data_IF_349508761853
#
_entry.id   IF_349508761853
#
_cell.length_a   1.000
_cell.length_b   1.000
_cell.length_c   1.000
_cell.angle_alpha   90.00
_cell.angle_beta   90.00
_cell.angle_gamma   90.00
#
_symmetry.space_group_name_H-M   'P 1'
#
loop_
_entity.id
_entity.type
_entity.pdbx_description
1 polymer ?
#
# COMPACT_ATOMS: atom_id res chain seq x y z
N UNK A 1 -15.71 -24.08 4.41
CA UNK A 1 -15.02 -24.93 5.39
C UNK A 1 -15.52 -24.43 6.50
N UNK A 2 -15.94 -25.32 7.14
CA UNK A 2 -17.11 -25.39 8.26
C UNK A 2 -16.27 -24.69 9.28
N UNK A 3 -16.72 -24.14 10.48
CA UNK A 3 -16.11 -23.19 11.53
C UNK A 3 -14.97 -24.11 11.89
N UNK A 4 -15.60 -24.97 12.08
CA UNK A 4 -14.64 -26.42 13.34
C UNK A 4 -13.16 -26.55 12.86
N UNK A 5 -13.17 -26.41 11.47
CA UNK A 5 -12.13 -27.00 10.76
C UNK A 5 -10.85 -25.95 10.58
N UNK A 6 -11.48 -24.45 10.23
CA UNK A 6 -11.14 -23.28 10.75
C UNK A 6 -10.13 -23.35 11.70
N UNK A 7 -11.13 -23.91 13.17
CA UNK A 7 -10.76 -23.48 14.16
C UNK A 7 -9.29 -24.70 14.72
N UNK A 8 -9.58 -26.01 13.76
CA UNK A 8 -8.28 -26.86 13.73
C UNK A 8 -7.18 -26.49 13.10
N UNK A 9 -7.15 -25.57 11.84
CA UNK A 9 -6.67 -25.21 11.27
C UNK A 9 -5.33 -23.99 11.48
N UNK A 10 -6.47 -23.40 12.42
CA UNK A 10 -5.52 -22.21 13.34
C UNK A 10 -4.67 -22.52 14.49
N UNK A 11 -5.40 -23.87 15.63
CA UNK A 11 -4.69 -24.54 16.27
C UNK A 11 -3.51 -25.48 16.28
N UNK A 12 -3.06 -25.75 14.64
CA UNK A 12 -2.72 -26.66 14.19
C UNK A 12 -1.12 -25.28 13.50
N UNK A 13 -1.31 -24.12 13.06
CA UNK A 13 -0.50 -23.49 12.93
C UNK A 13 -0.15 -22.71 14.20
N UNK A 14 -0.94 -22.40 15.07
CA UNK A 14 -0.69 -22.04 16.74
C UNK A 14 0.41 -23.46 17.35
N UNK A 15 0.34 -24.58 17.02
CA UNK A 15 1.21 -25.26 17.36
C UNK A 15 2.37 -25.94 16.99
N UNK A 16 2.19 -25.48 15.49
CA UNK A 16 3.97 -25.34 14.64
C UNK A 16 4.43 -24.18 14.86
N UNK A 17 3.77 -23.12 15.38
CA UNK A 17 4.93 -22.09 15.64
C UNK A 17 5.04 -21.73 17.50
N UNK A 18 5.17 -22.60 17.68
CA UNK A 18 4.87 -22.55 19.45
C UNK A 18 6.43 -22.14 19.67
N UNK A 19 6.71 -21.55 19.68
CA UNK A 19 7.74 -20.35 20.74
C UNK A 19 7.62 -21.87 21.85
N UNK A 20 8.71 -22.34 22.50
CA UNK A 20 9.42 -22.38 23.19
C UNK A 20 9.56 -21.51 24.68
N UNK A 21 8.15 -21.43 25.61
CA UNK A 21 7.91 -20.82 27.10
C UNK A 21 9.31 -20.54 27.45
N UNK A 22 9.39 -19.24 28.15
CA UNK A 22 9.01 -19.07 29.60
C UNK A 22 7.71 -19.54 30.33
N UNK A 23 7.28 -20.21 30.84
CA UNK A 23 6.49 -20.88 30.99
C UNK A 23 6.08 -20.48 32.57
N UNK A 24 5.22 -19.21 32.56
CA UNK A 24 4.59 -19.00 33.69
C UNK A 24 2.88 -18.25 33.44
N UNK A 25 2.58 -18.49 32.76
CA UNK A 25 1.16 -18.34 32.32
C UNK A 25 0.57 -19.79 32.13
N UNK A 26 -0.15 -20.45 32.80
CA UNK A 26 -0.33 -21.68 32.84
C UNK A 26 -1.53 -21.31 34.53
N UNK A 27 -2.12 -20.37 34.41
CA UNK A 27 -3.14 -20.59 35.59
C UNK A 27 -4.06 -19.47 35.10
N UNK A 28 -4.87 -19.62 34.79
CA UNK A 28 -6.14 -19.24 34.41
C UNK A 28 -7.48 -19.24 33.93
N UNK A 29 -8.63 -19.31 34.66
CA UNK A 29 -9.91 -20.05 35.03
C UNK A 29 -10.69 -20.23 34.32
N UNK A 30 -11.45 -21.34 34.27
CA UNK A 30 -12.92 -21.78 33.13
C UNK A 30 -13.54 -20.90 32.53
N UNK A 31 -13.58 -19.57 32.87
CA UNK A 31 -14.82 -18.53 33.15
C UNK A 31 -14.84 -17.90 31.88
N UNK A 32 -14.25 -17.56 31.14
CA UNK A 32 -13.87 -16.28 30.29
C UNK A 32 -14.44 -16.96 29.21
N UNK A 33 -15.86 -16.63 28.93
CA UNK A 33 -16.33 -16.40 27.78
C UNK A 33 -15.53 -16.10 26.46
N UNK A 34 -15.33 -16.94 25.75
CA UNK A 34 -14.67 -16.08 24.54
C UNK A 34 -15.32 -15.86 23.49
N UNK A 35 -15.70 -14.41 23.41
CA UNK A 35 -16.25 -13.54 22.65
C UNK A 35 -15.86 -13.78 21.39
N UNK A 36 -16.16 -14.49 20.82
CA UNK A 36 -16.34 -14.70 19.18
C UNK A 36 -16.41 -13.35 18.43
N UNK A 37 -15.75 -12.08 18.51
CA UNK A 37 -16.02 -10.80 17.93
C UNK A 37 -15.70 -11.44 16.45
N UNK A 38 -16.43 -10.95 15.36
CA UNK A 38 -16.01 -11.11 13.85
C UNK A 38 -14.71 -10.35 13.73
N UNK A 39 -13.95 -10.66 12.88
CA UNK A 39 -12.48 -9.83 12.94
C UNK A 39 -12.63 -8.15 11.89
N UNK A 40 -12.83 -7.66 12.54
CA UNK A 40 -12.77 -6.02 12.00
C UNK A 40 -11.23 -5.91 10.82
N UNK A 41 -11.67 -6.54 9.74
CA UNK A 41 -10.74 -6.55 8.43
C UNK A 41 -10.18 -5.03 8.11
N UNK A 42 -11.00 -3.74 8.38
CA UNK A 42 -10.33 -2.61 8.12
C UNK A 42 -9.42 -1.64 8.89
N UNK A 43 -9.01 -0.84 9.00
CA UNK A 43 -8.19 -0.12 9.37
C UNK A 43 -8.30 1.41 9.58
N UNK A 44 -7.75 2.45 10.35
CA UNK A 44 -8.03 3.98 10.13
C UNK A 44 -6.88 4.13 8.95
N UNK A 45 -7.64 5.05 8.56
CA UNK A 45 -6.84 6.09 7.56
C UNK A 45 -6.62 7.65 8.20
N UNK A 46 -5.49 7.56 8.22
CA UNK A 46 -4.67 9.17 8.41
C UNK A 46 -4.31 10.20 7.82
N UNK A 47 -4.48 11.24 7.69
CA UNK A 47 -4.35 12.02 6.81
C UNK A 47 -2.50 12.57 7.26
N UNK A 48 -1.92 12.31 6.36
CA UNK A 48 -0.05 13.10 6.72
C UNK A 48 -0.50 14.88 6.38
N UNK A 49 -0.70 15.66 7.02
CA UNK A 49 -0.45 17.24 7.23
C UNK A 49 1.07 17.10 6.39
N UNK A 50 1.32 18.35 5.73
CA UNK A 50 2.47 18.73 5.11
C UNK A 50 3.37 18.77 6.48
N UNK A 51 4.99 18.27 6.10
CA UNK A 51 5.82 18.21 7.12
C UNK A 51 7.05 18.11 6.70
N UNK A 52 7.70 18.56 8.05
CA UNK A 52 9.97 17.62 7.75
C UNK A 52 10.02 16.95 9.26
N UNK A 53 10.70 15.78 8.76
CA UNK A 53 11.56 15.08 9.64
C UNK A 53 13.23 15.54 9.45
N UNK A 54 13.83 16.36 10.38
CA UNK A 54 14.93 17.22 10.79
C UNK A 54 16.00 15.96 10.75
N UNK A 55 17.73 16.16 10.29
CA UNK A 55 18.57 15.95 10.29
C UNK A 55 18.55 16.34 11.73
N UNK A 56 20.03 16.04 12.76
CA UNK A 56 20.13 16.49 13.60
C UNK A 56 21.12 17.86 13.66
N UNK A 57 22.14 17.69 12.48
CA UNK A 57 22.54 18.81 12.02
C UNK A 57 21.86 19.89 11.47
N UNK A 58 20.61 19.88 10.87
CA UNK A 58 20.01 20.91 10.53
C UNK A 58 18.85 21.30 12.03
N UNK A 59 18.58 20.41 12.14
CA UNK A 59 18.21 20.34 13.61
C UNK A 59 18.89 21.70 14.67
N UNK A 60 20.06 21.03 14.37
CA UNK A 60 21.50 22.46 15.35
C UNK A 60 21.41 23.46 15.06
N UNK A 61 21.45 23.53 13.36
CA UNK A 61 21.64 24.89 12.95
C UNK A 61 20.24 25.57 12.69
N UNK A 62 19.64 25.36 12.36
CA UNK A 62 17.96 26.43 13.00
C UNK A 62 17.91 26.44 14.75
N UNK A 63 17.76 25.20 14.69
CA UNK A 63 17.03 25.45 16.62
C UNK A 63 18.18 25.33 18.22
N UNK A 64 19.60 25.12 17.61
CA UNK A 64 20.62 25.33 18.88
C UNK A 64 20.27 25.38 20.00
N UNK A 65 19.84 27.10 20.30
CA UNK A 65 19.46 27.80 21.20
C UNK A 65 17.95 27.83 22.11
N UNK A 66 17.55 26.69 21.94
CA UNK A 66 15.90 26.31 21.53
C UNK A 66 15.59 24.89 22.37
N UNK A 67 14.78 24.62 23.59
CA UNK A 67 14.43 23.86 23.55
C UNK A 67 13.48 23.13 23.21
N UNK A 68 13.34 21.71 22.86
CA UNK A 68 12.48 21.56 21.64
C UNK A 68 11.33 20.38 22.68
N UNK A 69 10.11 20.75 22.82
CA UNK A 69 9.41 19.77 23.37
C UNK A 69 8.67 18.98 22.09
N UNK A 70 7.93 17.59 22.90
CA UNK A 70 6.73 16.80 22.20
C UNK A 70 5.67 17.88 22.29
N UNK A 71 4.63 18.31 21.28
CA UNK A 71 3.38 18.72 21.38
C UNK A 71 2.33 17.44 21.70
N UNK A 72 3.07 16.22 20.15
CA UNK A 72 1.83 15.40 20.02
C UNK A 72 2.54 14.03 20.19
N UNK A 73 2.05 12.83 20.36
CA UNK A 73 2.51 11.59 19.93
C UNK A 73 1.72 11.13 18.81
N UNK A 74 2.30 10.87 18.03
CA UNK A 74 1.64 10.30 16.53
C UNK A 74 1.31 8.62 17.01
N UNK A 75 0.25 8.21 15.93
CA UNK A 75 -0.28 6.67 15.43
C UNK A 75 0.76 5.90 15.76
N UNK A 76 2.05 6.02 14.76
CA UNK A 76 3.11 5.48 15.03
C UNK A 76 4.24 5.25 15.70
N UNK A 77 4.68 3.76 16.27
CA UNK A 77 5.08 3.97 18.18
C UNK A 77 6.50 4.65 17.99
N UNK A 78 6.59 5.71 18.70
CA UNK A 78 7.37 6.53 18.93
C UNK A 78 7.66 7.61 17.91
N UNK A 79 6.98 8.15 17.04
CA UNK A 79 7.35 9.05 16.39
C UNK A 79 5.92 10.28 17.05
N UNK A 80 6.63 11.42 16.78
CA UNK A 80 5.79 12.43 17.38
C UNK A 80 5.81 14.21 16.80
N UNK A 81 4.96 14.84 16.86
CA UNK A 81 4.73 16.36 16.56
C UNK A 81 5.23 16.95 17.43
N UNK A 82 6.81 18.20 17.10
CA UNK A 82 7.39 18.47 18.08
C UNK A 82 7.02 20.45 18.06
N UNK A 83 7.09 20.61 19.13
CA UNK A 83 6.23 21.84 19.27
C UNK A 83 7.05 23.42 18.52
N UNK A 84 7.99 23.20 17.98
CA UNK A 84 8.65 23.88 16.68
C UNK A 84 7.95 23.32 15.50
N UNK A 85 7.77 24.80 15.25
CA UNK A 85 7.45 25.30 13.45
C UNK A 85 8.61 25.35 12.29
N UNK A 86 8.74 24.88 10.87
CA UNK A 86 9.71 25.82 10.07
C UNK A 86 8.81 26.74 8.81
N UNK A 87 9.54 27.39 8.16
CA UNK A 87 8.87 27.77 7.03
C UNK A 87 9.43 27.19 5.51
N UNK A 88 9.12 27.12 4.80
CA UNK A 88 9.86 26.61 3.65
C UNK A 88 9.59 27.61 2.66
N UNK A 89 10.35 28.07 1.45
CA UNK A 89 10.60 28.88 0.89
C UNK A 89 11.11 28.17 -0.77
N UNK A 90 10.65 28.47 -2.08
CA UNK A 90 10.48 28.11 -3.08
C UNK A 90 10.69 29.13 -4.31
N UNK A 91 11.08 28.74 -5.23
CA UNK A 91 10.75 29.70 -6.17
C UNK A 91 9.70 30.93 -6.47
N UNK A 92 8.63 30.04 -6.23
CA UNK A 92 7.23 30.54 -6.65
C UNK A 92 6.51 31.35 -5.37
N UNK A 93 6.75 31.04 -3.99
CA UNK A 93 6.58 30.99 -2.76
C UNK A 93 6.82 30.50 -1.29
N UNK A 94 6.30 30.48 -0.44
CA UNK A 94 6.22 30.25 0.77
C UNK A 94 5.24 29.53 1.77
N UNK A 95 5.22 28.56 2.47
CA UNK A 95 4.57 27.79 3.06
C UNK A 95 5.31 28.01 4.56
N UNK A 96 4.32 28.44 5.34
CA UNK A 96 4.49 28.94 6.78
C UNK A 96 4.08 27.63 7.88
N UNK A 97 4.57 27.57 8.59
CA UNK A 97 3.96 26.70 9.81
C UNK A 97 4.00 25.21 9.48
N UNK A 98 5.39 24.98 9.50
CA UNK A 98 5.50 23.95 8.55
C UNK A 98 5.95 22.53 10.13
N UNK A 99 4.79 21.42 10.49
CA UNK A 99 5.39 21.01 11.09
C UNK A 99 6.44 19.50 11.66
N UNK A 100 7.40 20.42 12.27
CA UNK A 100 8.65 18.77 12.54
C UNK A 100 7.98 18.02 13.10
N UNK A 101 8.43 16.91 12.64
CA UNK A 101 8.49 15.31 12.71
C UNK A 101 9.22 14.94 13.68
N UNK A 102 9.55 14.52 14.86
CA UNK A 102 10.58 13.77 15.83
C UNK A 102 10.40 12.31 15.76
N UNK A 103 11.95 11.26 16.06
CA UNK A 103 12.97 11.98 16.54
C UNK A 103 13.66 12.17 15.33
N UNK A 104 14.49 12.93 15.39
CA UNK A 104 15.49 13.59 14.16
C UNK A 104 15.75 12.23 13.64
N UNK A 105 16.02 12.66 12.14
CA UNK A 105 16.42 11.30 11.31
C UNK A 105 18.07 11.31 10.75
N UNK A 106 18.33 10.53 10.04
CA UNK A 106 20.09 10.82 9.46
C UNK A 106 19.68 11.68 8.12
N UNK A 107 18.65 11.74 7.47
CA UNK A 107 18.80 12.70 6.58
C UNK A 107 17.33 13.80 6.63
N UNK A 108 17.60 15.20 6.10
CA UNK A 108 16.32 15.87 6.18
C UNK A 108 15.65 15.48 5.31
N UNK A 109 14.05 15.25 5.20
CA UNK A 109 12.98 14.78 4.45
C UNK A 109 11.82 15.97 4.86
N UNK A 110 11.50 16.53 3.60
CA UNK A 110 10.19 16.94 3.41
C UNK A 110 9.07 16.23 2.78
N UNK A 111 7.43 16.00 3.23
CA UNK A 111 6.66 15.61 2.43
C UNK A 111 6.11 16.79 2.43
N UNK A 112 5.15 16.68 1.47
CA UNK A 112 4.05 17.82 0.25
C UNK A 112 2.86 17.16 0.07
N UNK A 113 2.13 17.63 0.05
CA UNK A 113 1.28 17.66 -0.82
C UNK A 113 1.89 18.21 -2.95
N UNK A 114 1.09 17.65 -3.70
CA UNK A 114 1.10 18.48 -5.33
C UNK A 114 1.07 19.58 -5.63
N UNK A 115 -0.63 19.81 -4.26
CA UNK A 115 -0.75 21.46 -4.24
C UNK A 115 0.09 22.55 -3.57
N UNK A 116 0.95 21.83 -2.64
CA UNK A 116 1.73 22.38 -1.60
C UNK A 116 3.34 22.75 -2.48
N UNK A 117 3.33 21.26 -3.63
CA UNK A 117 4.78 21.64 -4.51
C UNK A 117 4.24 23.05 -5.58
N UNK A 118 2.92 23.01 -6.00
CA UNK A 118 2.92 23.97 -6.88
C UNK A 118 3.09 25.65 -6.07
N UNK A 119 2.20 26.06 -4.81
CA UNK A 119 2.56 26.74 -4.43
C UNK A 119 4.44 27.31 -4.16
N UNK A 120 4.78 26.72 -3.66
CA UNK A 120 6.34 26.36 -4.06
C UNK A 120 7.09 27.02 -4.68
N UNK A 121 6.33 26.27 -5.77
CA UNK A 121 7.05 26.24 -7.41
C UNK A 121 8.62 25.34 -7.75
N UNK A 122 8.09 24.25 -7.39
CA UNK A 122 8.82 23.23 -7.11
C UNK A 122 8.16 21.87 -7.94
N UNK A 123 9.28 20.78 -8.52
CA UNK A 123 8.40 19.58 -8.77
C UNK A 123 8.67 18.61 -8.03
N UNK A 124 8.53 18.34 -7.31
CA UNK A 124 9.11 16.92 -6.05
C UNK A 124 8.31 15.97 -6.74
N UNK A 125 9.50 14.33 -6.66
CA UNK A 125 8.86 13.50 -6.92
C UNK A 125 7.62 12.72 -5.87
N UNK A 126 6.92 11.70 -6.80
CA UNK A 126 5.82 10.97 -5.92
C UNK A 126 6.79 9.94 -5.35
N UNK A 127 7.06 9.59 -4.03
CA UNK A 127 8.06 8.32 -3.14
C UNK A 127 7.68 7.96 -2.19
N UNK A 128 8.34 6.47 -1.58
CA UNK A 128 7.42 6.17 0.03
C UNK A 128 9.22 7.19 0.50
N UNK A 129 9.00 7.68 1.84
CA UNK A 129 10.04 8.03 3.18
C UNK A 129 11.27 7.32 2.61
N UNK A 130 12.35 8.31 2.17
CA UNK A 130 13.54 7.39 2.37
C UNK A 130 14.06 7.87 1.20
N UNK A 131 13.57 8.03 0.28
CA UNK A 131 14.29 7.72 -1.19
C UNK A 131 13.71 9.28 -1.64
N UNK A 132 15.07 9.87 -1.18
CA UNK A 132 15.21 11.37 -1.63
C UNK A 132 16.20 12.26 -2.64
N UNK A 133 16.67 11.06 -2.94
CA UNK A 133 17.58 11.05 -4.02
C UNK A 133 17.31 11.63 -5.33
N UNK A 134 17.86 12.45 -5.43
CA UNK A 134 17.48 13.78 -6.79
C UNK A 134 16.11 14.31 -6.64
N UNK A 135 16.10 14.39 -5.80
CA UNK A 135 14.50 15.08 -5.56
C UNK A 135 14.56 16.37 -5.51
N UNK A 136 13.17 17.19 -5.41
CA UNK A 136 13.60 18.90 -5.57
C UNK A 136 14.41 19.37 -3.99
N UNK A 137 14.78 20.60 -3.85
CA UNK A 137 15.47 21.26 -2.99
C UNK A 137 14.06 22.11 -2.59
N UNK A 138 14.99 23.00 -1.30
CA UNK A 138 14.00 24.08 -0.82
C UNK A 138 14.70 25.24 0.19
N UNK A 139 14.81 26.19 0.82
CA UNK A 139 15.30 27.10 1.99
C UNK A 139 14.36 26.69 3.12
N UNK A 140 14.72 26.39 4.06
CA UNK A 140 14.28 26.30 4.92
C UNK A 140 14.68 27.46 6.10
N UNK A 141 13.51 27.84 6.86
CA UNK A 141 13.83 28.79 7.53
C UNK A 141 13.54 29.08 9.30
N UNK A 142 13.83 29.07 9.85
CA UNK A 142 13.37 29.52 11.07
C UNK A 142 14.48 30.04 12.17
N UNK A 143 13.73 30.88 13.35
CA UNK A 143 14.36 31.24 14.32
C UNK A 143 15.43 32.66 13.61
N UNK A 144 15.24 33.11 12.92
CA UNK A 144 16.22 33.94 12.10
C UNK A 144 17.14 33.26 11.55
N UNK A 145 17.46 32.24 10.88
CA UNK A 145 17.87 30.74 10.11
C UNK A 145 17.76 30.57 9.41
N UNK A 146 18.58 30.28 8.13
CA UNK A 146 17.95 29.38 7.01
C UNK A 146 19.08 28.50 6.24
N UNK A 147 18.71 27.20 6.21
CA UNK A 147 19.61 26.47 5.47
C UNK A 147 18.86 26.03 4.08
N UNK A 148 19.95 25.47 3.22
CA UNK A 148 19.34 25.78 1.60
C UNK A 148 19.22 23.63 2.11
N UNK A 149 18.39 23.47 1.70
CA UNK A 149 18.07 21.33 1.61
C UNK A 149 18.41 21.31 -0.54
N UNK A 150 19.47 20.81 -0.52
CA UNK A 150 19.55 21.12 -2.16
C UNK A 150 18.97 19.78 -2.74
N UNK A 151 18.24 18.65 -2.29
CA UNK A 151 17.79 17.46 -2.14
C UNK A 151 17.03 17.00 -1.03
N UNK A 152 15.79 16.50 -0.75
CA UNK A 152 14.94 16.10 0.39
C UNK A 152 13.47 16.38 -0.01
N UNK A 153 12.97 16.99 -1.00
CA UNK A 153 11.41 17.15 -0.98
C UNK A 153 10.86 16.40 -1.76
N UNK A 154 9.85 15.33 -1.03
CA UNK A 154 8.94 14.50 -2.20
C UNK A 154 7.71 14.67 -2.02
N UNK A 155 6.91 14.54 -2.87
CA UNK A 155 5.56 14.23 -2.51
C UNK A 155 5.27 12.65 -2.21
N UNK A 156 4.38 12.48 -0.48
CA UNK A 156 4.78 11.53 0.09
C UNK A 156 3.69 10.13 -0.71
N UNK A 157 3.89 9.22 -1.22
CA UNK A 157 3.42 8.28 -1.73
C UNK A 157 2.54 7.65 -0.71
N UNK A 158 1.09 7.25 -0.73
CA UNK A 158 0.37 6.25 0.35
C UNK A 158 0.75 5.13 0.50
N UNK A 159 0.78 4.79 1.51
CA UNK A 159 1.06 3.32 2.25
C UNK A 159 0.33 2.83 2.97
N UNK A 160 0.72 1.78 3.95
CA UNK A 160 0.16 0.83 4.88
C UNK A 160 1.23 0.75 5.99
N UNK A 161 1.24 0.67 7.05
CA UNK A 161 1.64 0.25 7.82
C UNK A 161 1.21 -0.64 8.62
N UNK A 162 1.93 -1.18 9.00
CA UNK A 162 1.66 -3.04 9.47
C UNK A 162 2.43 -3.55 10.42
N UNK A 163 1.95 -4.18 11.79
CA UNK A 163 3.04 -5.08 12.12
C UNK A 163 2.87 -6.36 11.66
N UNK A 164 3.94 -7.82 11.94
CA UNK A 164 3.69 -8.71 10.96
C UNK A 164 2.62 -10.05 11.63
N UNK A 165 1.77 -9.34 12.59
CA UNK A 165 0.62 -9.67 12.96
C UNK A 165 -0.60 -9.67 11.69
N UNK A 166 -0.63 -7.98 11.51
CA UNK A 166 -1.47 -7.34 10.82
C UNK A 166 -1.72 -8.10 9.44
N UNK A 167 -0.30 -7.82 8.91
CA UNK A 167 0.07 -8.52 7.64
C UNK A 167 -0.26 -9.41 7.40
N UNK A 168 -0.13 -10.81 8.22
CA UNK A 168 -0.93 -12.16 8.25
C UNK A 168 -2.24 -12.38 8.21
N UNK A 169 -3.03 -11.69 8.84
CA UNK A 169 -4.56 -11.26 9.22
C UNK A 169 -5.30 -11.12 8.10
N UNK A 170 -4.52 -10.11 7.06
CA UNK A 170 -4.65 -9.22 6.05
C UNK A 170 -4.30 -10.23 4.64
N UNK A 171 -3.73 -11.60 4.95
CA UNK A 171 -3.11 -12.11 3.89
C UNK A 171 -1.54 -11.10 3.02
N UNK A 172 -1.37 -10.58 3.15
CA UNK A 172 -0.70 -9.26 2.29
C UNK A 172 1.20 -9.64 3.33
N UNK A 173 2.11 -9.18 2.45
CA UNK A 173 3.33 -9.00 2.76
C UNK A 173 3.88 -8.08 2.49
N UNK A 174 5.32 -7.96 3.48
CA UNK A 174 6.09 -6.29 3.19
C UNK A 174 6.62 -6.17 1.65
N UNK A 175 6.10 -4.74 1.07
CA UNK A 175 6.25 -4.45 0.06
C UNK A 175 4.95 -5.11 -1.38
N UNK A 176 4.34 -5.54 -0.80
CA UNK A 176 3.04 -6.10 -1.32
C UNK A 176 2.27 -4.92 -2.07
N UNK A 177 1.99 -4.39 -2.95
CA UNK A 177 0.76 -3.61 -3.57
C UNK A 177 -0.44 -3.69 -3.75
N UNK A 178 -1.17 -3.05 -2.81
CA UNK A 178 -2.84 -3.16 -2.72
C UNK A 178 -3.67 -2.31 -3.07
N UNK A 179 -4.79 -3.29 -3.30
CA UNK A 179 -5.83 -1.53 -3.50
C UNK A 179 -6.82 -1.40 -2.03
N UNK A 180 -7.25 -0.47 -2.01
CA UNK A 180 -7.78 -0.21 -0.68
C UNK A 180 -9.11 1.03 -0.99
N UNK A 181 -9.96 -0.13 -0.16
CA UNK A 181 -10.81 1.03 -0.66
C UNK A 181 -11.15 2.14 0.77
N UNK A 182 -11.31 3.58 0.92
CA UNK A 182 -11.50 4.33 1.91
C UNK A 182 -12.88 4.81 1.60
N UNK A 183 -13.50 4.50 2.73
CA UNK A 183 -14.73 5.38 3.13
C UNK A 183 -14.89 6.81 3.05
N UNK A 184 -15.10 7.45 3.60
CA UNK A 184 -15.70 9.29 3.46
C UNK A 184 -16.69 9.49 2.71
N UNK A 185 -16.49 10.77 2.34
CA UNK A 185 -18.16 11.83 2.26
C UNK A 185 -17.93 11.16 0.09
N UNK A 186 -16.82 11.11 -0.20
CA UNK A 186 -16.35 10.69 -1.50
C UNK A 186 -15.57 9.40 -1.57
N UNK A 187 -16.05 7.47 -1.45
CA UNK A 187 -15.95 7.02 -1.49
C UNK A 187 -15.02 6.86 -2.60
N UNK A 188 -13.63 6.16 -2.42
CA UNK A 188 -12.94 5.91 -3.48
C UNK A 188 -11.91 4.19 -3.55
N UNK A 189 -11.71 3.45 -4.28
CA UNK A 189 -10.42 2.57 -4.19
C UNK A 189 -8.96 3.30 -5.05
N UNK A 190 -7.57 3.49 -3.77
CA UNK A 190 -7.04 3.98 -4.34
C UNK A 190 -6.13 2.42 -4.75
N UNK A 191 -5.76 2.28 -5.63
CA UNK A 191 -4.70 1.57 -6.38
C UNK A 191 -3.39 1.47 -6.02
N UNK A 192 -2.30 0.68 -6.29
CA UNK A 192 -0.79 0.64 -5.97
C UNK A 192 -0.26 1.45 -4.34
N UNK A 193 -1.04 1.03 -3.19
CA UNK A 193 -0.99 0.99 -2.52
C UNK A 193 0.55 0.58 -1.85
N UNK A 194 1.52 0.80 -1.37
CA UNK A 194 2.62 -0.27 -0.41
C UNK A 194 2.10 -0.57 0.78
N UNK A 195 2.21 -2.06 1.14
CA UNK A 195 2.26 -2.07 2.22
C UNK A 195 3.94 -2.10 2.82
N UNK A 196 3.94 -1.76 3.88
CA UNK A 196 5.15 -1.69 5.00
C UNK A 196 5.08 -2.36 6.21
N UNK A 197 5.63 -3.37 6.34
CA UNK A 197 5.74 -4.28 7.76
C UNK A 197 6.92 -3.99 8.45
N UNK A 198 6.62 -3.61 9.69
CA UNK A 198 7.50 -4.11 10.70
C UNK A 198 7.17 -3.85 12.05
N UNK A 199 8.08 -4.65 12.99
CA UNK A 199 7.46 -4.70 14.75
C UNK A 199 7.53 -3.36 15.54
N UNK A 200 7.79 -2.58 14.31
CA UNK A 200 7.54 -1.02 15.16
C UNK A 200 6.87 -0.06 14.37
N UNK A 201 5.69 -0.59 13.92
CA UNK A 201 5.06 0.40 13.39
C UNK A 201 3.30 -0.29 13.95
N UNK A 202 2.62 0.47 13.94
CA UNK A 202 1.12 0.30 14.29
C UNK A 202 -0.06 0.41 12.85
N UNK A 203 -0.62 -0.10 12.84
CA UNK A 203 -1.57 -0.82 12.03
C UNK A 203 -2.70 0.72 11.29
N UNK A 204 -1.93 1.24 10.32
CA UNK A 204 -2.64 3.01 10.26
C UNK A 204 -2.78 2.57 8.48
N UNK A 205 -3.47 3.26 7.58
CA UNK A 205 -2.81 3.66 6.38
C UNK A 205 -2.70 5.03 6.07
N UNK A 206 -1.87 5.77 5.49
CA UNK A 206 -0.88 7.18 5.43
C UNK A 206 -1.49 7.55 4.38
N UNK A 207 -2.16 8.48 3.96
CA UNK A 207 -2.69 9.57 2.58
C UNK A 207 -2.17 11.15 2.93
N UNK A 208 -1.98 11.87 1.61
CA UNK A 208 -1.14 13.15 1.78
C UNK A 208 -2.78 13.78 2.32
N UNK A 209 -2.99 15.19 2.26
CA UNK A 209 -4.18 16.45 2.02
C UNK A 209 -4.71 16.46 0.99
N UNK A 210 -4.09 15.91 -0.52
CA UNK A 210 -4.67 15.94 -2.04
C UNK A 210 -6.13 14.58 -1.95
N UNK A 211 -5.05 13.85 -1.36
CA UNK A 211 -5.82 12.43 -1.53
C UNK A 211 -6.90 12.25 -0.45
N UNK A 212 -6.44 12.28 0.76
CA UNK A 212 -7.87 12.76 1.99
C UNK A 212 -8.79 13.77 1.25
N UNK A 213 -8.81 14.58 0.84
CA UNK A 213 -9.58 15.56 0.06
C UNK A 213 -10.31 15.09 -1.42
N UNK A 214 -9.78 14.24 -2.25
CA UNK A 214 -10.25 13.43 -3.19
C UNK A 214 -11.24 12.42 -2.37
N UNK A 215 -10.85 11.74 -1.42
CA UNK A 215 -11.97 10.90 -0.66
C UNK A 215 -13.13 11.53 0.25
N UNK A 216 -12.95 12.71 1.01
CA UNK A 216 -14.20 13.36 1.70
C UNK A 216 -13.91 12.82 2.84
N UNK A 217 -12.52 12.98 3.10
CA UNK A 217 -12.00 12.35 4.44
C UNK A 217 -12.39 12.99 5.74
N UNK A 218 -13.24 12.10 7.03
CA UNK A 218 -13.70 11.76 7.80
C UNK A 218 -12.52 11.75 9.34
N UNK A 219 -12.17 11.92 10.30
CA UNK A 219 -12.08 11.68 11.07
C UNK A 219 -11.88 10.04 11.99
N UNK A 220 -13.15 9.58 11.63
CA UNK A 220 -13.39 7.98 11.64
C UNK A 220 -13.44 7.16 10.70
N UNK A 221 -12.92 7.82 9.01
CA UNK A 221 -12.57 6.95 8.15
C UNK A 221 -11.79 6.08 8.07
N UNK A 222 -12.27 4.69 7.81
CA UNK A 222 -11.75 3.55 7.56
C UNK A 222 -11.01 3.19 5.97
N UNK A 223 -10.37 2.15 6.19
CA UNK A 223 -9.97 1.29 4.63
C UNK A 223 -9.62 0.36 5.11
N UNK A 224 -10.71 -0.33 3.40
CA UNK A 224 -10.04 -2.40 3.33
C UNK A 224 -9.40 -2.15 2.26
N UNK A 225 -8.58 -3.51 2.47
CA UNK A 225 -8.22 -3.68 1.26
C UNK A 225 -9.22 -4.85 0.56
N UNK A 226 -9.20 -4.57 -0.71
CA UNK A 226 -10.07 -5.06 -1.67
C UNK A 226 -9.24 -5.88 -2.52
N UNK A 227 -9.26 -7.11 -2.89
CA UNK A 227 -8.75 -8.43 -3.28
C UNK A 227 -9.77 -8.28 -4.76
N UNK A 228 -9.31 -8.05 -5.98
CA UNK A 228 -9.55 -8.86 -6.91
C UNK A 228 -10.17 -9.89 -6.83
N UNK A 229 -11.37 -10.48 -7.69
CA UNK A 229 -12.31 -11.86 -7.39
C UNK A 229 -10.97 -12.71 -7.70
N UNK A 230 -10.20 -12.53 -8.75
CA UNK A 230 -9.08 -13.42 -9.22
C UNK A 230 -8.36 -14.04 -8.04
N UNK A 231 -7.56 -13.37 -7.14
CA UNK A 231 -6.70 -13.86 -5.92
C UNK A 231 -7.90 -14.78 -5.25
N UNK A 232 -8.67 -14.35 -5.01
CA UNK A 232 -9.82 -15.20 -4.10
C UNK A 232 -9.64 -16.85 -4.46
N UNK A 233 -9.43 -17.44 -6.00
CA UNK A 233 -9.69 -18.53 -6.75
C UNK A 233 -8.41 -19.01 -6.45
N UNK A 234 -7.24 -18.01 -6.41
CA UNK A 234 -5.60 -19.05 -6.74
C UNK A 234 -5.36 -19.49 -5.10
N UNK A 235 -6.07 -18.87 -4.51
CA UNK A 235 -5.73 -19.51 -2.75
C UNK A 235 -6.42 -20.39 -2.34
N UNK A 236 -7.91 -20.73 -3.13
CA UNK A 236 -8.75 -21.80 -2.51
C UNK A 236 -8.21 -22.79 -3.82
N UNK A 237 -7.77 -22.47 -4.45
CA UNK A 237 -7.53 -24.16 -5.39
C UNK A 237 -6.68 -25.26 -4.41
N UNK A 238 -7.39 -26.56 -3.97
CA UNK A 238 -6.82 -27.55 -3.66
C UNK A 238 -5.55 -27.76 -4.08
N UNK A 239 -4.23 -28.30 -3.46
CA UNK A 239 -3.29 -28.97 -3.92
C UNK A 239 -3.92 -30.14 -4.23
N UNK A 240 -3.79 -30.03 -5.84
CA UNK A 240 -4.52 -30.87 -6.86
C UNK A 240 -3.05 -31.04 -7.17
N UNK A 241 -2.85 -32.62 -7.00
CA UNK A 241 -1.18 -33.84 -6.98
C UNK A 241 -1.52 -33.27 -8.45
N UNK A 242 -0.13 -33.32 -9.13
CA UNK A 242 0.26 -33.14 -10.45
C UNK A 242 -0.31 -34.51 -10.93
N UNK A 243 -0.76 -34.33 -11.58
CA UNK A 243 -1.90 -35.16 -12.99
C UNK A 243 -1.34 -34.70 -14.18
N UNK A 244 -0.06 -35.78 -15.07
CA UNK A 244 0.46 -36.04 -15.96
C UNK A 244 -0.65 -35.83 -17.26
N UNK A 245 -0.10 -35.23 -18.13
CA UNK A 245 -0.18 -35.12 -19.62
C UNK A 245 -1.44 -35.90 -20.16
N UNK A 246 -2.68 -34.70 -20.34
CA UNK A 246 -3.89 -35.20 -21.20
C UNK A 246 -3.02 -34.33 -22.62
N UNK A 247 -3.71 -35.07 -23.84
CA UNK A 247 -3.12 -34.05 -24.98
C UNK A 247 -3.73 -32.84 -25.57
N UNK A 248 -3.40 -32.09 -25.75
CA UNK A 248 -3.97 -30.43 -25.96
C UNK A 248 -4.59 -30.75 -27.34
N UNK A 249 -5.74 -30.55 -27.08
CA UNK A 249 -6.63 -30.06 -28.55
C UNK A 249 -6.27 -28.83 -29.22
N UNK A 250 -5.44 -28.79 -30.16
CA UNK A 250 -5.67 -27.59 -31.23
C UNK A 250 -6.82 -27.35 -32.22
N UNK A 251 -6.93 -26.18 -32.43
CA UNK A 251 -7.71 -25.93 -33.45
C UNK A 251 -6.73 -25.03 -34.54
N UNK A 252 -7.75 -24.65 -35.70
CA UNK A 252 -7.30 -23.33 -36.90
C UNK A 252 -7.88 -22.81 -37.82
N UNK A 253 -7.50 -21.26 -37.46
CA UNK A 253 -8.92 -20.63 -38.04
C UNK A 253 -7.76 -19.87 -39.36
N UNK A 254 -8.55 -20.59 -40.60
CA UNK A 254 -7.81 -19.67 -41.93
C UNK A 254 -8.45 -18.95 -42.16
N UNK A 255 -8.66 -17.23 -41.60
CA UNK A 255 -9.39 -16.57 -41.94
C UNK A 255 -8.64 -14.67 -42.02
N UNK A 256 -8.57 -13.69 -42.53
CA UNK A 256 -7.80 -13.02 -42.87
C UNK A 256 -8.54 -12.06 -41.06
N UNK A 257 -9.90 -11.76 -40.92
CA UNK A 257 -10.05 -10.65 -39.49
C UNK A 257 -10.62 -11.71 -38.64
N UNK A 258 -10.24 -12.15 -37.21
CA UNK A 258 -10.60 -13.03 -36.14
C UNK A 258 -11.69 -11.88 -35.31
N UNK A 259 -12.90 -11.96 -35.35
CA UNK A 259 -13.67 -11.73 -34.60
C UNK A 259 -14.04 -12.58 -32.98
N UNK A 260 -14.53 -11.80 -31.89
CA UNK A 260 -14.55 -12.45 -30.69
C UNK A 260 -15.55 -13.51 -31.12
N UNK A 261 -16.69 -13.88 -31.99
CA UNK A 261 -17.98 -14.39 -32.17
C UNK A 261 -17.17 -15.83 -32.78
N UNK A 262 -15.76 -15.61 -33.62
CA UNK A 262 -15.38 -17.13 -34.39
C UNK A 262 -14.60 -17.67 -33.34
N UNK A 263 -13.79 -17.04 -32.53
CA UNK A 263 -13.47 -17.86 -31.01
C UNK A 263 -14.30 -18.15 -29.86
N UNK A 264 -15.60 -17.66 -29.85
CA UNK A 264 -16.83 -18.22 -29.17
C UNK A 264 -17.23 -19.53 -29.46
N UNK A 265 -17.19 -19.74 -31.02
CA UNK A 265 -18.08 -20.88 -31.53
C UNK A 265 -17.12 -22.27 -31.03
N UNK A 266 -15.45 -21.46 -31.30
CA UNK A 266 -14.26 -22.62 -31.52
C UNK A 266 -14.18 -23.21 -29.95
N UNK A 267 -14.29 -22.28 -29.11
CA UNK A 267 -14.59 -22.55 -28.04
C UNK A 267 -14.99 -23.26 -27.01
N UNK A 268 -16.46 -23.93 -27.65
CA UNK A 268 -17.26 -24.90 -27.71
C UNK A 268 -16.78 -25.68 -27.47
N UNK A 269 -15.73 -26.41 -28.49
CA UNK A 269 -14.72 -27.64 -28.71
C UNK A 269 -13.35 -28.02 -27.41
N UNK A 270 -13.73 -26.95 -26.87
CA UNK A 270 -12.66 -26.81 -25.16
C UNK A 270 -11.17 -26.94 -26.42
N UNK A 271 -10.91 -26.27 -26.76
CA UNK A 271 -9.08 -26.27 -27.69
C UNK A 271 -8.30 -25.43 -26.70
N UNK A 272 -7.33 -25.80 -26.27
CA UNK A 272 -6.10 -25.09 -25.50
C UNK A 272 -5.62 -24.17 -25.98
N UNK A 273 -5.20 -24.54 -27.25
CA UNK A 273 -4.56 -23.81 -28.78
C UNK A 273 -5.11 -23.78 -29.51
N UNK A 274 -5.12 -22.49 -30.05
CA UNK A 274 -5.67 -21.55 -31.39
C UNK A 274 -4.67 -21.19 -32.55
N UNK A 275 -4.61 -21.96 -33.77
CA UNK A 275 -3.98 -21.42 -34.61
C UNK A 275 -4.36 -20.59 -35.65
N UNK A 276 -3.89 -19.41 -35.84
CA UNK A 276 -4.32 -18.27 -36.97
C UNK A 276 -3.23 -17.96 -37.76
N UNK A 277 -3.44 -17.90 -39.16
CA UNK A 277 -2.29 -17.53 -40.11
C UNK A 277 -1.75 -16.13 -39.48
N UNK A 278 -0.42 -16.08 -39.26
CA UNK A 278 0.62 -14.63 -39.05
C UNK A 278 -0.44 -13.54 -39.86
N UNK A 279 -0.53 -13.13 -40.90
CA UNK A 279 -1.07 -11.81 -41.67
C UNK A 279 -2.85 -11.56 -41.62
N UNK A 280 -3.23 -12.55 -40.07
CA UNK A 280 -4.39 -12.38 -39.85
C UNK A 280 -4.51 -11.08 -38.88
N UNK A 281 -5.93 -10.52 -38.96
CA UNK A 281 -6.36 -9.12 -37.80
C UNK A 281 -7.00 -9.71 -36.96
N UNK A 282 -6.45 -9.90 -35.62
CA UNK A 282 -7.12 -10.15 -34.23
C UNK A 282 -8.17 -9.11 -33.78
N UNK A 283 -9.13 -8.76 -34.19
CA UNK A 283 -10.05 -7.91 -33.11
C UNK A 283 -10.19 -7.43 -31.76
N UNK A 284 -10.17 -6.38 -31.34
CA UNK A 284 -9.83 -6.00 -29.51
C UNK A 284 -10.68 -6.85 -28.73
N UNK A 285 -11.38 -7.35 -29.55
CA UNK A 285 -12.77 -8.00 -28.27
C UNK A 285 -12.83 -9.33 -28.14
N UNK A 286 -11.62 -9.89 -29.54
CA UNK A 286 -10.92 -11.30 -29.59
C UNK A 286 -9.90 -11.37 -28.78
N UNK A 287 -9.26 -10.56 -28.81
CA UNK A 287 -7.72 -10.66 -28.06
C UNK A 287 -8.02 -10.48 -26.38
N UNK A 288 -9.25 -9.70 -25.69
CA UNK A 288 -9.89 -9.74 -24.45
C UNK A 288 -10.14 -11.13 -24.35
N UNK A 289 -10.81 -11.67 -24.99
CA UNK A 289 -12.03 -13.06 -24.56
C UNK A 289 -10.49 -14.22 -24.88
N UNK A 290 -9.89 -14.33 -25.28
CA UNK A 290 -8.47 -15.18 -25.62
C UNK A 290 -7.89 -15.56 -24.23
N UNK A 291 -7.65 -14.09 -24.15
CA UNK A 291 -7.14 -14.20 -22.46
C UNK A 291 -7.94 -14.06 -21.51
N UNK A 292 -8.99 -13.78 -21.24
CA UNK A 292 -10.22 -14.34 -20.37
C UNK A 292 -10.27 -16.02 -20.27
N UNK A 293 -10.43 -16.66 -21.37
CA UNK A 293 -10.27 -17.64 -21.37
C UNK A 293 -9.54 -18.71 -21.27
N UNK A 294 -7.44 -18.66 -21.28
CA UNK A 294 -6.20 -18.49 -20.87
C UNK A 294 -5.87 -19.72 -22.27
N UNK A 295 -6.91 -19.00 -23.67
CA UNK A 295 -5.71 -20.16 -25.07
C UNK A 295 -5.24 -19.52 -25.49
N UNK A 296 -3.87 -20.25 -25.69
CA UNK A 296 -2.74 -20.19 -26.26
C UNK A 296 -2.96 -19.93 -27.81
N UNK A 297 -2.81 -18.70 -28.22
CA UNK A 297 -2.99 -18.14 -29.44
C UNK A 297 -1.45 -18.47 -30.34
N UNK A 298 -1.39 -19.48 -31.26
CA UNK A 298 -0.03 -19.30 -32.10
C UNK A 298 -0.15 -18.88 -33.27
N UNK A 299 0.36 -17.59 -33.78
CA UNK A 299 0.29 -17.22 -35.29
C UNK A 299 1.33 -18.00 -36.26
N UNK A 300 1.25 -19.03 -36.83
CA UNK A 300 1.82 -20.13 -37.99
C UNK A 300 1.51 -19.71 -38.96
#
# INVERSE_FOLDING_TARGET
MNEEMMKELILKIMKELDFNKDSSILEASPDEKVQTGAFDDSFQVEVSARHIHLSKEHLEALFKDQEIGIKKELSQPGQYQADIRVTLIGPKGVLQNIAVLGPSRNNTQIELSLTDARVLGINPPVRDSGDTKGSAGVIISANGRAIELTEGVIIAKRHIHMTPKDAVLRGVKDKDLVKVRVEGDRPLIFDDVLVRVSDKYSLAMHIDFDEANAVGHRPDSRGRIVFDSERIKLENKPLVKEETSSELKECFIEKKLISEEMIKELVKSEPKIVNIPKASILTPLAADFIKEKRIELKRV
#
